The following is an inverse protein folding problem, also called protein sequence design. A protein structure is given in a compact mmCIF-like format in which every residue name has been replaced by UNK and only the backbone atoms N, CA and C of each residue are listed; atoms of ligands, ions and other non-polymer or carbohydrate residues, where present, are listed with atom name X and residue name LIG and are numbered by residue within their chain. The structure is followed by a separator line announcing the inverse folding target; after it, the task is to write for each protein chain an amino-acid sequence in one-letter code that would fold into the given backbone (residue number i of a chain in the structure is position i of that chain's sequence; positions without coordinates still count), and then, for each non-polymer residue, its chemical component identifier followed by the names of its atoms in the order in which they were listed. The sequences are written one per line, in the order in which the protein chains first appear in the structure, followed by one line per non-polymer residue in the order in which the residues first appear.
data_IF_797758881532
#
_entry.id   IF_797758881532
#
_cell.length_a   1.000
_cell.length_b   1.000
_cell.length_c   1.000
_cell.angle_alpha   90.00
_cell.angle_beta   90.00
_cell.angle_gamma   90.00
#
_symmetry.space_group_name_H-M   'P 1'
#
loop_
_entity.id
_entity.type
_entity.pdbx_description
1 polymer ?
#
# COMPACT_ATOMS: atom_id res chain seq x y z
N UNK A 1 11.38 -11.85 -7.66
CA UNK A 1 11.30 -12.15 -6.25
C UNK A 1 11.20 -11.33 -5.64
N UNK A 2 10.50 -12.41 -4.43
CA UNK A 2 9.63 -12.06 -3.36
C UNK A 2 10.29 -11.79 -2.11
N UNK A 3 10.21 -10.04 -1.64
CA UNK A 3 10.73 -9.60 -0.54
C UNK A 3 9.74 -9.92 0.62
N UNK A 4 10.27 -10.65 1.61
CA UNK A 4 9.66 -11.05 2.80
C UNK A 4 9.60 -10.71 4.19
N UNK A 5 9.39 -9.81 4.83
CA UNK A 5 10.08 -9.64 7.00
C UNK A 5 9.42 -10.11 7.53
N UNK A 6 9.63 -10.42 8.37
CA UNK A 6 9.00 -10.68 9.61
C UNK A 6 9.17 -10.14 10.61
N UNK A 7 8.99 -9.17 11.64
CA UNK A 7 9.20 -8.84 13.00
C UNK A 7 8.32 -9.55 13.92
N UNK A 8 9.30 -9.84 14.98
CA UNK A 8 8.31 -10.47 16.35
C UNK A 8 8.29 -8.36 17.24
N UNK A 9 7.32 -8.96 18.11
CA UNK A 9 7.13 -7.58 19.02
C UNK A 9 6.51 -8.07 20.46
N UNK A 10 6.84 -7.69 21.07
CA UNK A 10 6.28 -7.82 22.47
C UNK A 10 5.17 -7.11 22.69
N UNK A 11 4.71 -6.38 21.96
CA UNK A 11 3.62 -5.42 22.13
C UNK A 11 1.99 -6.15 21.42
N UNK A 12 0.87 -5.94 22.12
CA UNK A 12 -0.04 -6.70 22.27
C UNK A 12 -0.72 -6.49 20.41
N UNK A 13 -0.84 -7.58 19.94
CA UNK A 13 -1.34 -7.19 18.67
C UNK A 13 -2.06 -6.02 18.08
N UNK A 14 -3.19 -5.66 18.77
CA UNK A 14 -4.21 -4.63 18.43
C UNK A 14 -3.28 -3.40 18.70
N UNK A 15 -1.98 -3.01 19.47
CA UNK A 15 -0.86 -1.86 19.51
C UNK A 15 -0.25 -2.23 18.10
N UNK A 16 -0.08 -3.15 17.46
CA UNK A 16 0.65 -3.62 16.35
C UNK A 16 0.17 -2.73 15.09
N UNK A 17 -1.42 -3.40 15.42
CA UNK A 17 -2.08 -3.15 14.11
C UNK A 17 -2.16 -1.93 14.07
N UNK A 18 -2.78 -1.05 15.62
CA UNK A 18 -2.84 0.65 15.26
C UNK A 18 -1.21 1.45 14.77
N UNK A 19 -0.09 0.59 15.02
CA UNK A 19 0.60 1.12 14.15
C UNK A 19 1.04 0.99 12.99
N UNK A 20 0.96 -0.07 12.70
CA UNK A 20 1.24 -0.38 11.19
C UNK A 20 0.23 0.11 9.93
N UNK A 21 -1.26 0.18 10.81
CA UNK A 21 -2.66 0.59 10.33
C UNK A 21 -2.42 2.30 9.79
N UNK A 22 -1.31 2.76 11.08
CA UNK A 22 -1.71 4.19 10.64
C UNK A 22 -0.44 4.67 9.91
N UNK A 23 -0.56 4.32 8.03
CA UNK A 23 0.11 4.71 7.20
C UNK A 23 1.10 6.00 7.25
N UNK A 24 0.04 6.69 7.34
CA UNK A 24 0.75 8.32 7.63
C UNK A 24 1.67 8.44 8.64
N UNK A 25 1.83 7.72 9.88
CA UNK A 25 2.85 8.11 10.82
C UNK A 25 4.07 7.24 10.42
N UNK A 26 4.17 6.40 9.66
CA UNK A 26 5.38 5.77 9.25
C UNK A 26 6.46 6.18 9.65
N UNK A 27 6.67 7.44 8.72
CA UNK A 27 8.07 8.33 9.01
C UNK A 27 8.61 8.61 9.81
N UNK A 28 8.13 8.67 10.72
CA UNK A 28 8.17 8.41 12.32
C UNK A 28 9.00 7.27 12.91
N UNK A 29 9.10 6.24 12.47
CA UNK A 29 9.07 5.21 12.98
C UNK A 29 10.04 3.97 12.28
N UNK A 30 10.18 4.31 10.87
CA UNK A 30 10.65 3.57 9.87
C UNK A 30 11.47 4.05 9.09
N UNK A 31 12.77 3.88 9.33
CA UNK A 31 13.99 4.67 8.51
C UNK A 31 13.62 4.13 6.94
N UNK A 32 12.93 3.22 6.44
CA UNK A 32 12.85 2.88 5.36
C UNK A 32 11.52 3.48 4.06
N UNK A 33 11.15 4.55 5.03
CA UNK A 33 10.16 5.50 4.31
C UNK A 33 10.43 6.89 4.86
N UNK A 34 10.25 7.60 3.87
CA UNK A 34 10.44 9.35 4.68
C UNK A 34 9.74 10.11 4.46
N UNK A 35 8.61 10.08 3.81
CA UNK A 35 7.26 10.50 3.47
C UNK A 35 5.76 10.03 3.31
N UNK A 36 4.94 9.91 4.06
CA UNK A 36 3.51 10.13 3.38
C UNK A 36 2.32 10.74 3.10
N UNK A 37 2.09 11.02 1.89
CA UNK A 37 1.07 11.91 1.80
C UNK A 37 -0.69 11.12 1.50
N UNK A 38 -1.74 11.19 2.60
CA UNK A 38 -2.86 10.47 1.75
C UNK A 38 -3.54 11.27 0.80
N UNK A 39 -3.61 11.01 -0.55
CA UNK A 39 -4.45 11.60 -1.74
C UNK A 39 -5.69 11.51 -1.26
N UNK A 40 -6.29 12.45 -1.70
CA UNK A 40 -7.79 12.70 -1.49
C UNK A 40 -8.35 12.01 -3.14
N UNK A 41 -9.44 11.09 -2.44
CA UNK A 41 -10.26 10.38 -4.11
C UNK A 41 -11.40 11.20 -4.07
N UNK A 42 -12.82 11.28 -4.99
CA UNK A 42 -13.53 11.66 -4.99
C UNK A 42 -14.79 11.04 -3.84
N UNK A 43 -14.27 9.49 -3.69
CA UNK A 43 -15.17 8.48 -3.41
C UNK A 43 -15.17 8.85 -1.57
N UNK A 44 -14.25 9.80 -1.34
CA UNK A 44 -13.86 9.95 0.35
C UNK A 44 -15.00 10.58 1.07
N UNK A 45 -15.90 9.78 2.00
CA UNK A 45 -16.97 10.70 2.92
C UNK A 45 -15.81 11.34 3.65
N UNK A 46 -15.98 12.90 3.32
CA UNK A 46 -15.77 13.99 4.31
C UNK A 46 -16.35 14.42 5.91
N UNK A 47 -17.05 12.80 6.07
CA UNK A 47 -17.59 12.92 6.95
C UNK A 47 -17.04 11.97 8.29
N UNK A 48 -15.86 11.31 7.51
CA UNK A 48 -15.33 10.07 8.10
C UNK A 48 -13.63 10.12 7.88
N UNK A 49 -12.98 11.65 8.71
CA UNK A 49 -11.79 11.65 8.47
C UNK A 49 -10.98 11.02 9.49
N UNK A 50 -9.84 10.14 8.32
CA UNK A 50 -8.90 9.43 9.39
C UNK A 50 -9.35 8.00 9.37
N UNK A 51 -10.26 7.45 8.70
CA UNK A 51 -10.60 5.85 8.74
C UNK A 51 -9.81 5.44 7.22
N UNK A 52 -8.65 4.91 7.66
CA UNK A 52 -7.83 3.74 5.95
C UNK A 52 -9.00 2.77 5.52
N UNK A 53 -9.21 2.63 4.49
CA UNK A 53 -10.14 1.40 4.00
C UNK A 53 -9.46 1.14 2.54
N UNK A 54 -10.93 0.70 2.30
CA UNK A 54 -10.13 -0.15 0.56
C UNK A 54 -10.53 0.85 -0.34
N UNK A 55 -9.57 1.56 -1.03
CA UNK A 55 -9.78 2.05 -2.07
C UNK A 55 -8.72 3.77 -1.72
N UNK A 56 -8.49 3.63 -0.43
CA UNK A 56 -7.62 5.18 -0.01
C UNK A 56 -6.12 4.86 -0.40
N UNK A 57 -5.68 5.87 -0.95
CA UNK A 57 -4.09 6.34 -1.93
C UNK A 57 -3.77 7.16 -0.87
N UNK A 58 -2.34 6.71 -0.89
CA UNK A 58 -1.21 7.23 -0.44
C UNK A 58 -0.42 7.64 -1.09
N UNK A 59 0.13 8.38 -0.99
CA UNK A 59 2.01 8.89 -2.15
C UNK A 59 3.23 8.48 -0.90
N UNK A 60 3.80 7.56 -1.46
CA UNK A 60 4.47 6.86 -0.27
C UNK A 60 6.38 7.34 -0.93
N UNK A 61 7.00 7.86 -0.31
CA UNK A 61 8.14 8.46 -0.69
C UNK A 61 9.31 7.61 0.23
N UNK A 62 10.44 6.77 -0.79
CA UNK A 62 11.37 6.29 0.03
C UNK A 62 12.78 6.75 -0.24
N UNK A 63 13.60 6.85 0.62
CA UNK A 63 15.09 6.80 0.46
C UNK A 63 16.02 6.34 -1.24
N UNK A 64 15.85 6.00 -1.69
CA UNK A 64 16.42 4.75 -2.80
C UNK A 64 15.37 4.92 -3.64
N UNK A 65 14.16 5.00 -3.83
CA UNK A 65 12.75 4.04 -4.61
C UNK A 65 11.81 5.31 -4.94
N UNK A 66 12.23 6.76 -4.31
CA UNK A 66 11.30 7.42 -4.94
C UNK A 66 10.29 7.69 -4.12
N UNK A 67 9.66 8.32 -5.22
CA UNK A 67 7.74 8.57 -4.90
C UNK A 67 7.04 7.46 -5.36
N UNK A 68 5.73 7.06 -4.65
CA UNK A 68 5.08 5.88 -5.03
C UNK A 68 3.58 5.71 -5.03
N UNK A 69 3.08 5.99 -5.29
CA UNK A 69 1.37 5.91 -5.35
C UNK A 69 1.02 4.27 -4.94
N UNK A 70 0.53 4.20 -3.99
CA UNK A 70 -0.13 2.97 -3.32
C UNK A 70 -1.70 3.56 -3.55
N UNK A 71 -2.63 1.94 -3.60
CA UNK A 71 -3.69 1.81 -3.41
C UNK A 71 -3.92 0.82 -2.30
N UNK A 72 -5.15 1.03 -1.83
CA UNK A 72 -5.45 0.17 -0.62
C UNK A 72 -6.42 -0.88 -1.43
N UNK A 73 -5.75 -2.54 -1.33
CA UNK A 73 -7.25 -3.03 -2.29
C UNK A 73 -7.46 -4.10 -1.68
N UNK A 74 -7.20 -4.52 -0.46
CA UNK A 74 -7.73 -5.45 0.92
C UNK A 74 -7.62 -4.61 2.10
N UNK A 75 -8.31 -4.54 3.11
CA UNK A 75 -8.41 -4.13 4.48
C UNK A 75 -9.43 -5.38 5.85
N UNK A 76 -8.80 -5.57 5.92
CA UNK A 76 -9.27 -6.42 7.62
C UNK A 76 -8.76 -5.87 8.91
N UNK A 77 -9.42 -5.52 9.43
CA UNK A 77 -9.43 -4.25 10.84
C UNK A 77 -8.64 -5.54 11.70
N UNK A 78 -7.63 -5.11 12.14
CA UNK A 78 -6.84 -5.53 13.24
C UNK A 78 -6.05 -7.02 12.84
N UNK A 79 -5.71 -7.14 11.65
CA UNK A 79 -5.53 -8.28 10.76
C UNK A 79 -4.51 -7.85 9.95
N UNK A 80 -5.26 -7.82 8.86
CA UNK A 80 -3.98 -7.45 7.53
C UNK A 80 -4.72 -6.33 6.76
N UNK A 81 -3.71 -5.71 6.01
CA UNK A 81 -4.14 -4.80 4.53
C UNK A 81 -3.15 -5.35 3.37
N UNK A 82 -3.62 -5.21 2.18
CA UNK A 82 -3.02 -5.10 1.12
C UNK A 82 -3.14 -3.68 0.29
N UNK A 83 -2.11 -3.46 -0.39
CA UNK A 83 -1.96 -2.63 -0.87
C UNK A 83 -1.17 -2.90 -2.52
N UNK A 84 -1.44 -2.13 -3.64
CA UNK A 84 -1.10 -2.30 -4.97
C UNK A 84 -0.19 -0.59 -4.89
N UNK A 85 0.93 -0.96 -5.67
CA UNK A 85 1.76 0.41 -6.54
C UNK A 85 1.86 0.00 -7.60
N UNK A 86 1.28 0.88 -8.90
CA UNK A 86 1.52 0.67 -10.38
C UNK A 86 2.12 2.10 -10.91
N UNK A 87 3.28 1.68 -11.55
CA UNK A 87 4.59 2.15 -12.58
C UNK A 87 4.14 1.55 -14.00
N UNK A 88 4.77 2.29 -14.71
CA UNK A 88 4.56 1.75 -16.14
C UNK A 88 6.00 0.62 -16.24
N UNK A 89 5.13 -0.63 -16.73
CA UNK A 89 5.93 -2.15 -16.73
C UNK A 89 5.78 -2.60 -15.18
N UNK A 90 5.49 -2.18 -14.16
CA UNK A 90 5.81 -2.65 -13.24
C UNK A 90 4.39 -2.53 -12.02
N UNK A 91 3.94 -3.87 -11.21
CA UNK A 91 3.25 -3.80 -10.39
C UNK A 91 3.82 -4.33 -9.10
N UNK A 92 3.15 -3.79 -8.06
CA UNK A 92 3.87 -4.31 -6.68
C UNK A 92 2.92 -4.26 -6.16
N UNK A 93 2.40 -5.32 -4.85
CA UNK A 93 1.68 -5.99 -5.03
C UNK A 93 2.23 -5.87 -2.96
N UNK A 94 1.97 -5.42 -2.03
CA UNK A 94 2.16 -5.07 -0.27
C UNK A 94 1.21 -5.98 0.03
N UNK A 95 1.64 -7.15 1.48
CA UNK A 95 0.57 -6.93 2.22
C UNK A 95 1.21 -7.21 3.62
N UNK A 96 0.25 -6.62 4.70
CA UNK A 96 0.79 -6.66 6.14
C UNK A 96 0.08 -7.47 6.55
N UNK A 97 0.25 -8.31 7.66
CA UNK A 97 -0.33 -9.31 8.22
C UNK A 97 -0.14 -9.14 9.84
N UNK A 98 -1.04 -9.07 10.81
CA UNK A 98 -0.77 -9.10 12.57
C UNK A 98 -1.11 -10.43 13.12
N UNK A 99 -0.32 -11.34 13.81
CA UNK A 99 -0.50 -12.57 13.88
C UNK A 99 -0.79 -12.04 15.42
N UNK A 100 -1.89 -12.71 15.76
CA UNK A 100 -2.22 -12.72 17.40
C UNK A 100 -0.68 -13.33 18.26
N UNK A 101 -0.20 -14.46 17.71
CA UNK A 101 1.01 -15.09 18.73
C UNK A 101 2.33 -15.28 17.66
N UNK A 102 2.84 -14.10 16.67
CA UNK A 102 3.89 -14.33 16.06
C UNK A 102 4.28 -12.52 15.48
N UNK A 103 3.61 -11.50 15.85
CA UNK A 103 3.94 -10.25 15.81
C UNK A 103 3.53 -9.81 14.55
N UNK A 104 4.12 -8.66 13.53
CA UNK A 104 4.05 -8.59 12.12
C UNK A 104 4.75 -9.20 11.39
N UNK A 105 3.66 -9.58 9.96
CA UNK A 105 4.71 -9.90 8.90
C UNK A 105 4.54 -8.99 7.91
N UNK A 106 5.39 -8.64 6.67
CA UNK A 106 4.92 -7.89 5.76
C UNK A 106 5.33 -8.68 4.24
N UNK A 107 5.00 -8.87 3.58
CA UNK A 107 5.70 -9.50 2.26
C UNK A 107 5.05 -8.46 0.94
N UNK A 108 5.56 -8.19 -0.14
CA UNK A 108 6.10 -7.61 -1.21
C UNK A 108 6.13 -8.93 -2.40
N UNK A 109 5.52 -8.63 -3.40
CA UNK A 109 5.51 -9.27 -5.00
C UNK A 109 5.31 -8.23 -5.98
N UNK A 110 7.17 -8.03 -6.16
CA UNK A 110 6.87 -7.24 -7.38
C UNK A 110 6.42 -8.18 -8.76
N UNK A 111 5.23 -7.85 -9.57
CA UNK A 111 4.94 -8.52 -10.92
C UNK A 111 5.26 -7.47 -12.11
N UNK A 112 5.86 -8.19 -13.10
CA UNK A 112 6.07 -7.47 -14.53
C UNK A 112 5.20 -7.99 -15.26
N UNK A 113 4.03 -7.05 -15.73
CA UNK A 113 3.53 -7.34 -17.06
C UNK A 113 4.14 -6.81 -18.27
N UNK A 114 4.10 -7.64 -19.39
CA UNK A 114 4.49 -6.86 -20.97
C UNK A 114 4.21 -5.28 -20.66
N UNK A 115 5.09 -4.54 -20.99
CA UNK A 115 4.62 -3.37 -21.60
C UNK A 115 3.95 -2.78 -22.86
N UNK A 116 2.82 -2.94 -22.35
CA UNK A 116 2.24 -2.76 -23.64
C UNK A 116 1.74 -1.26 -24.21
N UNK A 117 2.50 -1.22 -25.20
CA UNK A 117 3.45 0.45 -25.80
C UNK A 117 1.95 1.54 -25.70
N UNK A 118 2.60 2.68 -25.05
CA UNK A 118 1.42 4.08 -25.92
C UNK A 118 0.82 3.74 -26.89
N UNK A 119 -0.15 3.66 -27.30
CA UNK A 119 -0.99 3.54 -28.57
C UNK A 119 -2.27 3.97 -28.33
N UNK A 120 -3.02 4.85 -28.80
CA UNK A 120 -4.16 5.46 -29.10
C UNK A 120 -3.20 5.91 -30.24
N UNK A 121 -4.52 5.81 -31.43
CA UNK A 121 -5.74 7.12 -31.69
C UNK A 121 -6.80 5.53 -31.72
N UNK A 122 -8.25 5.92 -30.88
CA UNK A 122 -9.40 5.80 -32.06
C UNK A 122 -9.34 6.04 -33.70
N UNK A 123 -9.61 5.14 -34.00
CA UNK A 123 -11.60 5.45 -35.32
C UNK A 123 -12.26 4.28 -35.37
N UNK A 124 -13.48 4.73 -34.74
CA UNK A 124 -14.54 3.91 -35.46
C UNK A 124 -14.92 4.12 -37.10
N UNK A 125 -15.82 2.81 -37.32
CA UNK A 125 -16.22 3.33 -38.94
C UNK A 125 -15.49 1.88 -39.67
N UNK A 126 -16.17 1.07 -40.38
CA UNK A 126 -17.73 0.74 -41.58
C UNK A 126 -17.61 -0.24 -41.48
N UNK A 127 -18.44 -0.82 -41.85
CA UNK A 127 -18.96 -2.08 -42.81
C UNK A 127 -19.97 -3.06 -41.80
#
# INVERSE_FOLDING_TARGET
MDARTAGRSTAAPHVVWSLLSAIETWPLWTPTVTSVTREATDDEDPRAPGSIGVGSRFSVTQPRLGRASWVVTQWEEGRSFTWVSRRPGIRTTATHHVHPRDGARASSLPSSGPAREPGWPVRCSDG
#
